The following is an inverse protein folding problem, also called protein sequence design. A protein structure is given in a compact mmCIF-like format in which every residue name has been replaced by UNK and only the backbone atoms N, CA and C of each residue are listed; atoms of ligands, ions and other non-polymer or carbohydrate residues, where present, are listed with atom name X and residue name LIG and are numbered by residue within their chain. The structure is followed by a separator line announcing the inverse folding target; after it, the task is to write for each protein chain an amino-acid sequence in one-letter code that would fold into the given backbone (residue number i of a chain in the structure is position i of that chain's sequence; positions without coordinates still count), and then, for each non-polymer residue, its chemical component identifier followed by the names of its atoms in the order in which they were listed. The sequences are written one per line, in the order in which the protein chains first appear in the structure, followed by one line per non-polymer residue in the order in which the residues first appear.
data_IF_553942872126
#
_entry.id   IF_553942872126
#
_cell.length_a   1.000
_cell.length_b   1.000
_cell.length_c   1.000
_cell.angle_alpha   90.00
_cell.angle_beta   90.00
_cell.angle_gamma   90.00
#
_symmetry.space_group_name_H-M   'P 1'
#
loop_
_entity.id
_entity.type
_entity.pdbx_description
1 polymer ?
#
# COMPACT_ATOMS: atom_id res chain seq x y z
N UNK A 1 11.27 -3.41 -16.80
CA UNK A 1 11.86 -1.94 -17.65
C UNK A 1 13.18 -2.08 -16.58
N UNK A 2 14.63 -1.73 -16.85
CA UNK A 2 15.19 -1.08 -15.43
C UNK A 2 15.11 -0.09 -15.03
N UNK A 3 15.78 -0.23 -14.25
CA UNK A 3 15.86 1.28 -13.11
C UNK A 3 15.87 2.83 -13.56
N UNK A 4 16.97 2.58 -14.81
CA UNK A 4 17.84 3.88 -15.12
C UNK A 4 16.64 4.58 -16.05
N UNK A 5 15.54 3.28 -16.93
CA UNK A 5 14.81 3.11 -18.08
C UNK A 5 13.66 3.88 -17.50
N UNK A 6 13.54 3.67 -16.47
CA UNK A 6 12.03 3.46 -15.49
C UNK A 6 12.36 5.40 -15.32
N UNK A 7 13.36 5.79 -14.93
CA UNK A 7 13.69 7.28 -14.41
C UNK A 7 13.45 7.83 -15.72
N UNK A 8 13.87 7.98 -17.04
CA UNK A 8 13.67 8.41 -17.73
C UNK A 8 11.97 8.59 -18.64
N UNK A 9 11.83 7.85 -18.03
CA UNK A 9 9.86 7.46 -18.69
C UNK A 9 9.41 8.12 -17.85
N UNK A 10 9.77 8.62 -16.07
CA UNK A 10 9.00 9.79 -15.97
C UNK A 10 9.16 11.14 -16.14
N UNK A 11 10.35 11.26 -16.75
CA UNK A 11 10.81 12.46 -16.87
C UNK A 11 9.70 12.96 -18.32
N UNK A 12 9.98 12.26 -19.51
CA UNK A 12 8.98 11.80 -20.63
C UNK A 12 7.79 12.39 -20.52
N UNK A 13 7.08 11.38 -20.03
CA UNK A 13 5.82 11.43 -19.34
C UNK A 13 5.52 13.02 -18.58
N UNK A 14 6.04 13.23 -17.98
CA UNK A 14 6.01 14.32 -17.29
C UNK A 14 5.87 15.63 -18.22
N UNK A 15 6.71 15.48 -19.31
CA UNK A 15 6.67 16.75 -20.54
C UNK A 15 5.60 16.41 -21.09
N UNK A 16 5.61 15.16 -21.73
CA UNK A 16 4.37 14.86 -22.67
C UNK A 16 3.06 15.67 -21.74
N UNK A 17 2.76 15.18 -20.76
CA UNK A 17 1.18 15.80 -20.04
C UNK A 17 1.46 17.64 -19.53
N UNK A 18 2.03 17.79 -19.23
CA UNK A 18 2.55 19.45 -19.22
C UNK A 18 2.43 20.26 -20.32
N UNK A 19 2.96 19.41 -21.59
CA UNK A 19 2.66 19.92 -22.95
C UNK A 19 0.86 20.08 -23.58
N UNK A 20 0.46 18.72 -23.05
CA UNK A 20 -0.84 18.37 -23.71
C UNK A 20 -2.16 18.64 -22.51
N UNK A 21 -2.78 19.60 -22.92
CA UNK A 21 -3.18 19.89 -21.39
C UNK A 21 -4.64 18.76 -21.48
N UNK A 22 -4.90 18.28 -22.76
CA UNK A 22 -6.38 17.25 -22.76
C UNK A 22 -5.52 15.35 -22.14
N UNK A 23 -4.79 15.37 -22.55
CA UNK A 23 -4.40 14.02 -21.76
C UNK A 23 -3.97 13.65 -20.56
N UNK A 24 -4.00 14.30 -19.65
CA UNK A 24 -4.94 14.26 -18.22
C UNK A 24 -5.85 14.01 -18.25
N UNK A 25 -6.72 15.07 -18.60
CA UNK A 25 -8.37 14.82 -18.54
C UNK A 25 -9.08 13.72 -19.40
N UNK A 26 -8.45 12.93 -20.26
CA UNK A 26 -8.71 11.46 -21.26
C UNK A 26 -8.20 10.51 -20.24
N UNK A 27 -7.13 10.68 -19.59
CA UNK A 27 -6.63 9.53 -19.01
C UNK A 27 -7.60 9.71 -17.70
N UNK A 28 -7.95 10.48 -16.80
CA UNK A 28 -9.15 10.33 -15.89
C UNK A 28 -10.44 9.89 -16.13
N UNK A 29 -10.77 10.45 -17.61
CA UNK A 29 -11.97 9.46 -18.31
C UNK A 29 -12.22 8.15 -18.60
N UNK A 30 -10.05 7.83 -18.71
CA UNK A 30 -10.40 6.43 -18.97
C UNK A 30 -10.50 5.06 -17.70
N UNK A 31 -10.62 6.13 -16.44
CA UNK A 31 -10.52 5.19 -15.20
C UNK A 31 -11.86 5.16 -14.87
N UNK A 32 -12.73 5.73 -15.38
CA UNK A 32 -14.64 6.31 -15.06
C UNK A 32 -15.14 4.43 -15.18
N UNK A 33 -16.15 4.24 -14.41
CA UNK A 33 -16.83 2.81 -14.22
C UNK A 33 -17.77 3.11 -15.08
N UNK A 34 -17.94 2.30 -16.70
CA UNK A 34 -19.27 3.03 -17.55
C UNK A 34 -19.97 1.62 -17.02
N UNK A 35 -20.77 1.93 -16.80
CA UNK A 35 -22.03 0.41 -16.63
C UNK A 35 -22.43 -0.28 -17.34
N UNK A 36 -22.18 -0.04 -18.66
CA UNK A 36 -22.88 -0.57 -19.88
C UNK A 36 -21.81 -0.21 -21.25
N UNK A 37 -20.51 -0.35 -21.05
CA UNK A 37 -19.40 -0.03 -22.10
C UNK A 37 -19.52 -1.46 -22.74
N UNK A 38 -20.07 -2.84 -22.44
CA UNK A 38 -20.48 -3.86 -23.16
C UNK A 38 -21.12 -4.24 -24.28
N UNK A 39 -21.25 -2.57 -25.16
CA UNK A 39 -21.46 -3.31 -26.75
C UNK A 39 -20.84 -3.92 -27.46
N UNK A 40 -18.96 -3.91 -26.84
CA UNK A 40 -18.20 -5.07 -27.30
C UNK A 40 -18.97 -6.54 -27.01
N UNK A 41 -18.94 -7.64 -28.05
CA UNK A 41 -19.51 -8.62 -27.75
C UNK A 41 -18.36 -9.85 -27.55
N UNK A 42 -17.59 -9.17 -27.39
CA UNK A 42 -15.89 -9.96 -27.15
C UNK A 42 -15.41 -9.69 -26.04
N UNK A 43 -15.66 -8.76 -24.95
CA UNK A 43 -14.82 -8.20 -24.14
C UNK A 43 -15.52 -8.69 -22.69
N UNK A 44 -14.75 -9.37 -21.64
CA UNK A 44 -14.76 -10.03 -20.29
C UNK A 44 -15.38 -9.15 -19.46
N UNK A 45 -15.72 -9.64 -18.29
CA UNK A 45 -15.63 -8.44 -17.19
C UNK A 45 -14.68 -8.39 -16.12
N UNK A 46 -14.01 -9.47 -16.35
CA UNK A 46 -12.52 -9.55 -16.30
C UNK A 46 -11.63 -8.74 -16.81
N UNK A 47 -11.39 -8.50 -17.96
CA UNK A 47 -10.49 -7.45 -18.77
C UNK A 47 -11.18 -6.18 -18.78
N UNK A 48 -12.08 -6.02 -18.54
CA UNK A 48 -12.70 -4.60 -17.93
C UNK A 48 -11.94 -3.88 -16.66
N UNK A 49 -12.23 -4.72 -15.57
CA UNK A 49 -11.42 -4.58 -14.42
C UNK A 49 -9.42 -4.87 -14.69
N UNK A 50 -9.15 -5.49 -15.64
CA UNK A 50 -8.07 -5.41 -15.36
C UNK A 50 -7.52 -4.05 -16.40
N UNK A 51 -8.15 -3.60 -17.67
CA UNK A 51 -7.93 -2.60 -18.54
C UNK A 51 -8.11 -1.11 -17.21
N UNK A 52 -9.07 -1.18 -16.43
CA UNK A 52 -9.41 -0.49 -15.32
C UNK A 52 -8.33 0.05 -13.95
N UNK A 53 -7.93 -1.54 -14.10
CA UNK A 53 -6.56 -1.31 -12.79
C UNK A 53 -5.54 -0.91 -13.62
N UNK A 54 -5.42 -1.06 -14.97
CA UNK A 54 -3.95 -0.47 -15.73
C UNK A 54 -4.10 1.03 -15.63
N UNK A 55 -5.47 1.63 -16.05
CA UNK A 55 -5.61 3.01 -16.35
C UNK A 55 -5.19 4.00 -14.81
N UNK A 56 -5.50 2.90 -13.54
CA UNK A 56 -5.37 4.01 -12.47
C UNK A 56 -3.90 3.92 -12.01
N UNK A 57 -2.93 2.52 -12.84
CA UNK A 57 -1.28 2.81 -12.42
C UNK A 57 -0.88 3.29 -13.22
N UNK A 58 -1.78 3.77 -14.63
CA UNK A 58 -0.78 5.02 -15.62
C UNK A 58 -1.35 5.96 -14.69
N UNK A 59 -2.24 6.51 -14.21
CA UNK A 59 -2.02 7.38 -13.30
C UNK A 59 -1.31 7.85 -12.15
N UNK A 60 -1.31 6.56 -11.82
CA UNK A 60 -0.22 7.04 -10.39
C UNK A 60 1.13 6.93 -11.01
N UNK A 61 1.62 6.53 -12.41
CA UNK A 61 3.11 6.78 -12.84
C UNK A 61 3.13 8.04 -13.44
N UNK A 62 2.02 9.04 -13.74
CA UNK A 62 2.24 9.90 -14.15
C UNK A 62 2.18 11.00 -12.94
N UNK A 63 1.34 10.75 -12.09
CA UNK A 63 1.79 11.82 -10.94
C UNK A 63 2.78 11.43 -9.67
N UNK A 64 3.85 10.28 -10.24
CA UNK A 64 5.20 9.97 -9.82
C UNK A 64 5.75 10.73 -10.42
N UNK A 65 5.63 10.92 -12.06
CA UNK A 65 6.84 11.70 -12.60
C UNK A 65 6.28 13.03 -12.35
N UNK A 66 5.52 13.28 -12.07
CA UNK A 66 5.51 14.88 -11.77
C UNK A 66 6.17 15.71 -10.69
N UNK A 67 6.19 17.30 -10.93
CA UNK A 67 6.52 18.33 -9.81
C UNK A 67 5.74 18.23 -8.89
N UNK A 68 6.04 18.20 -7.62
CA UNK A 68 5.29 18.73 -6.36
C UNK A 68 4.25 19.32 -6.53
N UNK A 69 2.86 19.25 -5.73
CA UNK A 69 1.61 19.90 -6.04
C UNK A 69 0.90 19.99 -8.04
N UNK A 70 1.90 19.92 -8.41
CA UNK A 70 1.33 19.67 -10.09
C UNK A 70 -0.16 19.26 -10.89
N UNK A 71 -0.59 18.45 -9.81
CA UNK A 71 -1.83 17.53 -10.01
C UNK A 71 -2.72 18.48 -8.75
N UNK A 72 -2.35 19.26 -7.88
CA UNK A 72 -3.75 19.84 -6.77
C UNK A 72 -4.92 20.14 -7.57
N UNK A 73 -5.05 20.82 -8.32
CA UNK A 73 -6.10 21.53 -8.84
C UNK A 73 -7.58 20.43 -9.67
N UNK A 74 -6.50 19.51 -9.64
CA UNK A 74 -7.42 17.69 -10.21
C UNK A 74 -7.89 16.75 -9.51
N UNK A 75 -7.38 17.38 -7.82
CA UNK A 75 -7.52 16.47 -6.50
C UNK A 75 -8.72 16.07 -6.56
N UNK A 76 -9.82 16.67 -6.70
CA UNK A 76 -11.32 16.81 -6.64
C UNK A 76 -11.45 15.25 -7.31
N UNK A 77 -11.12 15.44 -9.03
CA UNK A 77 -11.57 14.37 -9.98
C UNK A 77 -10.70 13.07 -9.84
N UNK A 78 -9.77 12.95 -8.76
CA UNK A 78 -8.63 11.88 -8.68
C UNK A 78 -9.24 11.17 -8.12
N UNK A 79 -9.65 12.13 -7.17
CA UNK A 79 -10.57 11.68 -5.49
C UNK A 79 -12.06 10.94 -6.19
N UNK A 80 -12.88 11.06 -6.83
CA UNK A 80 -13.95 10.52 -7.14
C UNK A 80 -13.97 9.55 -7.86
N UNK A 81 -12.87 9.59 -9.09
CA UNK A 81 -12.07 8.47 -9.95
C UNK A 81 -11.88 7.06 -8.58
N UNK A 82 -11.25 7.51 -8.29
CA UNK A 82 -10.71 6.41 -6.97
C UNK A 82 -11.60 5.83 -6.29
N UNK A 83 -12.28 6.59 -5.48
CA UNK A 83 -13.52 6.48 -4.74
C UNK A 83 -14.53 5.73 -5.42
N UNK A 84 -14.98 6.06 -6.63
CA UNK A 84 -16.56 5.36 -7.46
C UNK A 84 -15.89 3.81 -7.92
N UNK A 85 -14.18 3.81 -8.27
CA UNK A 85 -14.04 2.17 -8.43
C UNK A 85 -13.85 1.64 -7.30
N UNK A 86 -13.33 2.16 -6.20
CA UNK A 86 -13.51 1.04 -4.58
C UNK A 86 -15.02 0.65 -4.58
N UNK A 87 -16.18 1.48 -4.54
CA UNK A 87 -17.51 1.36 -4.43
C UNK A 87 -17.92 0.58 -5.52
N UNK A 88 -17.47 0.37 -6.84
CA UNK A 88 -18.40 -0.17 -8.18
C UNK A 88 -17.83 -1.84 -7.64
N UNK A 89 -16.68 -1.73 -7.72
CA UNK A 89 -15.84 -2.77 -7.96
C UNK A 89 -15.09 -3.61 -6.12
N UNK A 90 -15.01 -5.08 -6.52
CA UNK A 90 -14.93 -6.02 -5.12
C UNK A 90 -13.29 -6.78 -5.96
N UNK A 91 -12.97 -5.91 -7.30
CA UNK A 91 -11.56 -6.55 -7.82
C UNK A 91 -10.40 -6.33 -7.45
N UNK A 92 -9.80 -7.56 -6.55
CA UNK A 92 -8.33 -6.76 -6.04
C UNK A 92 -7.68 -6.26 -6.61
N UNK A 93 -7.29 -6.72 -8.44
CA UNK A 93 -6.43 -6.13 -9.09
C UNK A 93 -6.94 -4.41 -9.11
N UNK A 94 -7.70 -3.93 -9.01
CA UNK A 94 -8.01 -2.56 -8.86
C UNK A 94 -7.95 -1.91 -7.80
N UNK A 95 -8.26 -2.43 -6.61
CA UNK A 95 -7.79 -1.90 -5.00
C UNK A 95 -6.58 -1.90 -4.80
N UNK A 96 -6.13 -2.83 -5.37
CA UNK A 96 -4.16 -2.77 -5.55
C UNK A 96 -3.79 -1.25 -5.91
N UNK A 97 -4.31 -1.57 -7.33
CA UNK A 97 -3.66 -0.62 -8.45
C UNK A 97 -4.35 1.29 -7.42
N UNK A 98 -5.59 1.20 -6.87
CA UNK A 98 -6.17 2.37 -6.23
C UNK A 98 -4.85 2.82 -4.84
N UNK A 99 -4.82 1.83 -4.20
CA UNK A 99 -3.36 2.02 -3.51
C UNK A 99 -1.97 2.27 -3.24
N UNK A 100 -1.69 1.92 -4.46
CA UNK A 100 -0.38 2.02 -5.28
C UNK A 100 -0.65 3.56 -5.90
N UNK A 101 -1.58 3.63 -6.41
CA UNK A 101 -1.97 5.43 -6.46
C UNK A 101 -2.04 6.32 -5.28
N UNK A 102 -2.43 5.86 -4.61
CA UNK A 102 -2.38 6.63 -2.97
C UNK A 102 -0.88 7.06 -2.50
N UNK A 103 -0.26 5.87 -2.38
CA UNK A 103 0.88 5.85 -1.93
C UNK A 103 1.60 6.88 -2.82
N UNK A 104 1.52 6.98 -4.12
CA UNK A 104 2.05 8.06 -5.02
C UNK A 104 1.86 9.49 -4.57
N UNK A 105 0.38 9.42 -4.48
CA UNK A 105 -0.50 10.78 -4.12
C UNK A 105 0.57 11.50 -2.86
N UNK A 106 0.41 10.21 -1.66
CA UNK A 106 1.08 11.02 -0.43
C UNK A 106 2.47 11.46 -0.55
N UNK A 107 3.15 11.71 -1.54
CA UNK A 107 4.47 11.71 -2.02
C UNK A 107 4.61 12.56 -2.85
N UNK A 108 3.93 12.73 -3.96
CA UNK A 108 3.32 14.40 -4.65
C UNK A 108 2.53 14.92 -4.63
N UNK A 109 2.21 15.21 -3.21
CA UNK A 109 1.00 15.86 -2.69
C UNK A 109 1.04 16.55 -1.45
N UNK A 110 0.92 17.88 -1.02
CA UNK A 110 0.90 18.02 0.77
C UNK A 110 -0.34 17.87 1.26
N UNK A 111 0.09 17.60 2.37
CA UNK A 111 -1.55 16.81 2.94
C UNK A 111 -2.67 17.64 2.90
N UNK A 112 -2.54 19.36 3.29
CA UNK A 112 -3.79 19.90 2.66
C UNK A 112 -4.59 19.22 1.51
N UNK A 113 -3.94 19.18 0.75
CA UNK A 113 -4.60 17.63 -0.57
C UNK A 113 -4.92 17.29 -0.59
N UNK A 114 -4.59 16.21 0.57
CA UNK A 114 -4.99 14.68 0.97
C UNK A 114 -6.25 14.49 1.65
N UNK A 115 -6.40 15.74 2.23
CA UNK A 115 -7.72 15.66 2.74
C UNK A 115 -9.14 14.81 2.63
N UNK A 116 -9.31 14.70 1.58
CA UNK A 116 -10.56 14.23 0.90
C UNK A 116 -10.09 12.81 0.43
N UNK A 117 -8.95 12.35 0.29
CA UNK A 117 -8.44 10.70 0.12
C UNK A 117 -8.67 10.04 1.46
N UNK A 118 -8.46 10.93 2.60
CA UNK A 118 -8.50 10.33 3.80
C UNK A 118 -9.37 9.35 4.27
N UNK A 119 -10.56 9.26 4.40
CA UNK A 119 -11.69 8.32 4.67
C UNK A 119 -11.52 7.15 3.66
N UNK A 120 -11.40 7.47 2.22
CA UNK A 120 -11.29 6.32 1.51
C UNK A 120 -9.98 5.51 1.84
N UNK A 121 -8.77 6.05 1.86
CA UNK A 121 -7.83 5.12 2.14
C UNK A 121 -7.68 4.83 3.44
N UNK A 122 -8.30 5.21 4.34
CA UNK A 122 -8.29 4.72 6.34
C UNK A 122 -9.37 3.40 5.87
N UNK A 123 -10.80 3.71 5.61
CA UNK A 123 -11.67 2.80 5.86
C UNK A 123 -11.22 1.09 4.16
N UNK A 124 -10.63 1.21 3.69
CA UNK A 124 -10.12 0.47 2.18
C UNK A 124 -8.93 -0.17 3.18
N UNK A 125 -7.84 0.62 3.36
CA UNK A 125 -7.08 -0.24 4.53
C UNK A 125 -7.52 -1.09 5.82
N UNK A 126 -8.71 -0.55 6.61
CA UNK A 126 -9.14 -1.27 7.56
C UNK A 126 -9.92 -2.56 6.64
N UNK A 127 -10.69 -2.59 5.69
CA UNK A 127 -11.15 -3.53 5.46
C UNK A 127 -10.44 -4.51 4.61
N UNK A 128 -9.21 -4.28 4.27
CA UNK A 128 -8.23 -5.59 3.53
C UNK A 128 -7.69 -6.13 4.63
N UNK A 129 -7.35 -5.14 5.70
CA UNK A 129 -6.46 -5.71 6.86
C UNK A 129 -7.40 -6.51 8.03
N UNK A 130 -8.75 -6.20 7.64
CA UNK A 130 -10.05 -7.62 8.82
C UNK A 130 -9.62 -8.21 7.32
N UNK A 131 -9.98 -8.66 6.53
CA UNK A 131 -10.16 -9.76 5.27
C UNK A 131 -8.91 -10.67 5.74
N UNK A 132 -7.41 -10.41 5.64
CA UNK A 132 -6.64 -10.52 5.92
C UNK A 132 -6.24 -11.56 7.44
N UNK A 133 -7.07 -10.68 8.37
CA UNK A 133 -7.10 -11.51 9.47
C UNK A 133 -7.74 -12.52 9.23
N UNK A 134 -9.24 -12.75 9.02
CA UNK A 134 -10.15 -13.51 8.49
C UNK A 134 -9.52 -14.61 7.73
N UNK A 135 -9.01 -14.32 6.63
CA UNK A 135 -8.14 -15.49 6.00
C UNK A 135 -7.04 -16.19 7.22
N UNK A 136 -6.22 -15.66 7.76
CA UNK A 136 -5.28 -16.23 9.12
C UNK A 136 -6.15 -16.42 9.70
N UNK A 137 -7.31 -16.57 10.08
CA UNK A 137 -7.94 -17.44 10.94
C UNK A 137 -8.55 -18.25 10.86
N UNK A 138 -8.80 -18.51 9.42
CA UNK A 138 -9.73 -19.69 9.10
C UNK A 138 -8.92 -20.90 8.31
N UNK A 139 -7.58 -20.64 7.82
CA UNK A 139 -6.93 -21.91 7.22
C UNK A 139 -6.03 -22.76 8.85
N UNK A 140 -6.66 -22.28 10.06
CA UNK A 140 -5.83 -22.64 11.12
C UNK A 140 -7.18 -23.91 12.01
N UNK A 141 -8.37 -23.94 10.97
CA UNK A 141 -9.19 -24.73 11.55
C UNK A 141 -9.35 -26.16 10.40
N UNK A 142 -8.88 -26.02 9.25
CA UNK A 142 -8.96 -27.16 8.55
C UNK A 142 -9.85 -27.61 7.56
N UNK A 143 -10.69 -26.42 7.47
CA UNK A 143 -11.65 -26.40 6.87
C UNK A 143 -11.04 -25.48 5.42
N UNK A 144 -10.99 -26.29 4.52
CA UNK A 144 -9.87 -26.32 2.88
C UNK A 144 -10.73 -25.12 1.79
N UNK A 145 -11.65 -24.51 2.49
CA UNK A 145 -12.82 -24.05 1.61
C UNK A 145 -12.95 -23.00 1.13
N UNK A 146 -12.33 -22.25 1.29
CA UNK A 146 -12.30 -20.53 0.87
C UNK A 146 -10.78 -20.42 -0.07
N UNK A 147 -10.83 -21.05 -1.49
CA UNK A 147 -10.37 -20.73 -2.58
C UNK A 147 -9.67 -19.11 -2.54
N UNK A 148 -9.77 -18.79 -2.18
CA UNK A 148 -9.15 -16.63 -2.04
C UNK A 148 -8.44 -16.61 -1.49
N UNK A 149 -7.52 -17.81 -0.48
CA UNK A 149 -6.54 -17.58 -0.01
C UNK A 149 -5.27 -17.51 -1.35
N UNK A 150 -5.51 -18.55 -1.87
CA UNK A 150 -4.46 -18.80 -3.25
C UNK A 150 -4.74 -17.95 -4.38
N UNK A 151 -5.52 -17.48 -4.86
CA UNK A 151 -6.03 -16.56 -5.95
C UNK A 151 -4.78 -14.93 -5.58
N UNK A 152 -3.82 -15.53 -6.44
CA UNK A 152 -2.61 -14.02 -6.47
C UNK A 152 -2.99 -12.71 -6.83
N UNK A 153 -4.12 -12.75 -6.88
CA UNK A 153 -4.52 -11.06 -7.14
C UNK A 153 -5.03 -10.65 -5.82
N UNK A 154 -5.20 -11.77 -4.70
CA UNK A 154 -5.90 -11.25 -3.91
C UNK A 154 -4.61 -11.41 -2.50
N UNK A 155 -3.73 -12.29 -2.89
CA UNK A 155 -1.90 -11.77 -2.24
C UNK A 155 -1.61 -11.10 -2.61
N UNK A 156 -1.63 -9.70 -4.03
CA UNK A 156 -1.26 -8.97 -4.07
C UNK A 156 -2.09 -7.85 -3.34
N UNK A 157 -3.22 -7.66 -3.56
CA UNK A 157 -4.15 -6.89 -2.23
C UNK A 157 -3.69 -6.98 -0.86
N UNK A 158 -3.24 -7.88 -0.62
CA UNK A 158 -2.93 -7.91 1.34
C UNK A 158 -1.59 -7.43 1.00
N UNK A 159 -0.26 -7.73 -0.11
CA UNK A 159 0.54 -6.77 -0.06
C UNK A 159 0.42 -5.53 -0.30
N UNK A 160 -0.54 -4.92 -1.30
CA UNK A 160 -0.36 -3.83 -1.98
C UNK A 160 -0.60 -2.57 -0.35
N UNK A 161 -1.93 -3.60 0.33
CA UNK A 161 -2.08 -2.56 1.52
C UNK A 161 -1.06 -2.73 2.13
N UNK A 162 -0.40 -3.56 2.69
CA UNK A 162 0.78 -3.97 3.89
C UNK A 162 2.08 -2.43 3.62
N UNK A 163 2.41 -2.52 1.91
CA UNK A 163 3.14 -1.27 1.59
C UNK A 163 2.96 -0.11 1.79
N UNK A 164 1.18 0.20 1.32
CA UNK A 164 0.66 1.51 1.99
C UNK A 164 0.96 1.71 3.77
N UNK A 165 0.84 1.03 4.10
CA UNK A 165 0.77 0.94 5.93
C UNK A 165 2.18 1.24 5.99
N UNK A 166 3.06 0.64 5.62
CA UNK A 166 4.67 1.12 4.96
C UNK A 166 4.65 2.42 5.34
N UNK A 167 4.13 2.89 3.67
CA UNK A 167 4.40 3.94 3.25
C UNK A 167 4.02 5.27 4.55
N UNK A 168 3.19 5.08 5.49
CA UNK A 168 2.06 5.98 6.36
C UNK A 168 3.47 6.14 7.73
N UNK A 169 3.72 4.58 7.47
CA UNK A 169 4.65 4.14 8.94
C UNK A 169 5.96 5.05 8.80
N UNK A 170 6.75 5.21 7.54
CA UNK A 170 7.63 5.73 7.09
C UNK A 170 7.92 7.32 7.10
N UNK A 171 6.82 7.63 6.57
CA UNK A 171 6.75 9.64 6.44
C UNK A 171 6.99 9.94 8.17
N UNK A 172 6.98 11.09 7.76
CA UNK A 172 7.66 11.31 9.46
C UNK A 172 6.41 11.56 10.15
N UNK A 173 7.13 11.58 11.38
CA UNK A 173 5.36 11.40 12.28
C UNK A 173 5.22 13.17 12.55
N UNK A 174 4.09 13.22 12.60
CA UNK A 174 3.27 14.86 12.13
C UNK A 174 3.00 15.28 10.69
N UNK A 175 3.97 14.62 9.94
CA UNK A 175 3.44 15.20 8.71
C UNK A 175 2.24 15.07 8.13
N UNK A 176 1.54 13.95 8.09
CA UNK A 176 0.38 13.33 7.96
C UNK A 176 -0.74 13.13 9.16
N UNK A 177 -0.70 14.64 9.84
CA UNK A 177 -1.89 14.13 10.89
C UNK A 177 -2.68 14.13 11.20
N UNK A 178 -3.90 13.51 10.16
CA UNK A 178 -5.17 12.57 10.40
C UNK A 178 -4.59 11.28 10.12
N UNK A 179 -3.41 11.07 9.73
CA UNK A 179 -2.58 9.36 10.28
C UNK A 179 -2.40 9.20 11.64
N UNK A 180 -2.05 10.77 12.00
CA UNK A 180 -1.37 10.38 13.82
C UNK A 180 -3.05 10.29 15.02
N UNK A 181 -4.33 10.47 14.33
CA UNK A 181 -5.53 10.18 14.67
C UNK A 181 -5.49 8.69 14.81
N UNK A 182 -5.79 8.38 13.65
CA UNK A 182 -5.68 6.68 13.28
C UNK A 182 -4.58 6.04 13.74
N UNK A 183 -3.61 6.24 13.74
CA UNK A 183 -2.23 5.22 14.08
C UNK A 183 -2.41 4.42 15.29
N UNK A 184 -2.79 4.60 15.91
CA UNK A 184 -3.34 3.20 17.34
C UNK A 184 -4.01 2.17 16.86
N UNK A 185 -5.06 2.39 15.82
CA UNK A 185 -6.19 1.67 15.11
C UNK A 185 -4.84 0.29 14.59
N UNK A 186 -4.00 1.03 14.14
CA UNK A 186 -3.11 -0.15 12.87
C UNK A 186 -1.44 -0.48 13.49
N UNK A 187 -0.67 0.26 14.70
CA UNK A 187 0.47 0.11 15.39
C UNK A 187 0.60 0.14 16.80
N UNK A 188 1.13 -0.97 17.01
CA UNK A 188 1.75 -0.77 18.86
C UNK A 188 2.66 0.22 19.14
N UNK A 189 1.49 1.73 19.40
CA UNK A 189 2.36 3.19 19.76
C UNK A 189 3.16 2.88 21.31
N UNK A 190 1.91 2.04 22.32
CA UNK A 190 2.60 1.57 23.36
C UNK A 190 2.62 0.53 23.97
N UNK A 191 3.11 0.43 25.06
CA UNK A 191 3.44 -0.84 25.67
C UNK A 191 1.78 -1.26 26.03
N UNK A 192 1.78 -2.75 25.50
CA UNK A 192 0.51 -3.39 25.63
C UNK A 192 0.35 -4.43 27.02
N UNK A 193 -0.43 -4.09 27.70
CA UNK A 193 -0.89 -5.29 28.55
C UNK A 193 -1.67 -5.94 28.15
N UNK A 194 -1.87 -7.67 28.88
CA UNK A 194 -3.10 -8.66 28.60
C UNK A 194 -4.28 -8.21 28.69
N UNK A 195 -4.39 -6.96 30.19
CA UNK A 195 -6.22 -6.77 30.16
C UNK A 195 -6.02 -5.60 29.20
N UNK A 196 -5.52 -5.21 28.24
CA UNK A 196 -6.33 -4.26 26.93
C UNK A 196 -7.45 -4.69 26.49
N UNK A 197 -8.29 -4.32 26.04
CA UNK A 197 -9.16 -4.23 25.27
C UNK A 197 -9.41 -4.40 24.45
N UNK A 198 -8.23 -3.66 23.58
CA UNK A 198 -7.97 -2.78 21.83
C UNK A 198 -6.55 -3.69 21.84
N UNK A 199 -6.45 -4.14 20.41
CA UNK A 199 -5.04 -4.86 20.01
C UNK A 199 -4.98 -3.90 18.50
N UNK A 200 -4.09 -3.31 18.21
CA UNK A 200 -3.75 -2.77 16.77
C UNK A 200 -3.87 -4.03 15.96
N UNK A 201 -4.23 -3.24 14.68
CA UNK A 201 -4.01 -4.46 13.77
C UNK A 201 -2.69 -5.14 13.50
N UNK A 202 -1.27 -4.51 13.92
CA UNK A 202 -0.04 -5.15 13.61
C UNK A 202 0.07 -6.15 14.83
N UNK A 203 -0.28 -5.82 15.98
CA UNK A 203 -0.49 -6.60 17.01
C UNK A 203 -1.31 -7.93 16.76
N UNK A 204 -2.53 -7.57 16.43
CA UNK A 204 -3.50 -9.01 16.40
C UNK A 204 -3.03 -10.31 14.98
N UNK A 205 -2.15 -9.27 13.88
CA UNK A 205 -2.00 -10.21 12.89
C UNK A 205 -0.68 -10.67 12.97
N UNK A 206 0.18 -10.12 13.64
CA UNK A 206 0.92 -10.98 13.80
C UNK A 206 0.80 -12.01 15.36
N UNK A 207 0.05 -11.43 15.87
CA UNK A 207 -0.64 -13.09 16.98
C UNK A 207 -0.75 -14.21 16.21
N UNK A 208 -1.61 -13.92 14.70
CA UNK A 208 -2.14 -15.03 13.74
C UNK A 208 -0.87 -15.51 13.04
N UNK A 209 -0.05 -15.06 12.78
CA UNK A 209 1.18 -14.90 12.00
C UNK A 209 2.56 -15.91 12.86
N UNK A 210 2.07 -15.55 14.01
CA UNK A 210 2.69 -16.57 14.98
C UNK A 210 2.45 -17.59 15.15
N UNK A 211 0.72 -18.26 15.57
CA UNK A 211 0.22 -18.84 15.66
C UNK A 211 0.52 -19.91 14.51
N UNK A 212 0.29 -19.65 13.70
CA UNK A 212 -0.05 -20.18 12.20
C UNK A 212 1.86 -20.89 12.21
N UNK A 213 2.40 -19.91 11.67
CA UNK A 213 4.00 -20.43 11.26
C UNK A 213 4.91 -20.80 12.77
N UNK A 214 5.06 -20.20 13.71
CA UNK A 214 5.66 -20.41 14.86
C UNK A 214 6.42 -18.84 15.20
N UNK A 215 7.29 -18.94 15.77
CA UNK A 215 8.02 -16.73 16.21
C UNK A 215 8.78 -17.23 15.85
N UNK A 216 9.40 -16.24 15.33
CA UNK A 216 10.27 -15.78 14.59
C UNK A 216 11.82 -15.97 15.79
N UNK A 217 12.93 -16.88 15.00
CA UNK A 217 14.08 -17.31 15.75
C UNK A 217 14.82 -15.84 15.16
N UNK A 218 16.19 -16.27 16.21
CA UNK A 218 16.97 -14.80 16.39
C UNK A 218 17.59 -14.85 15.48
N UNK A 219 18.08 -15.90 14.25
CA UNK A 219 18.69 -15.89 13.02
C UNK A 219 17.87 -15.77 12.03
N UNK A 220 16.16 -15.75 11.89
CA UNK A 220 15.46 -15.19 11.20
C UNK A 220 15.50 -13.57 11.04
N UNK A 221 15.37 -12.92 12.62
CA UNK A 221 15.65 -11.60 12.81
C UNK A 221 16.62 -11.20 12.76
N UNK A 222 17.66 -11.69 12.21
CA UNK A 222 19.02 -10.95 11.78
C UNK A 222 18.93 -11.21 10.56
N UNK A 223 18.98 -11.67 9.90
CA UNK A 223 18.96 -12.24 7.92
C UNK A 223 17.49 -11.46 7.28
N UNK A 224 15.97 -11.80 7.80
CA UNK A 224 14.92 -11.37 7.41
C UNK A 224 14.77 -9.64 7.48
N UNK A 225 14.60 -8.95 6.54
CA UNK A 225 14.08 -7.71 6.34
C UNK A 225 12.87 -7.36 6.74
N UNK A 226 12.35 -6.18 7.36
CA UNK A 226 11.04 -6.40 7.98
C UNK A 226 10.25 -5.04 6.91
N UNK A 227 10.85 -4.52 5.65
CA UNK A 227 10.90 -3.75 4.60
C UNK A 227 10.33 -4.42 3.69
N UNK A 228 9.22 -4.09 3.06
CA UNK A 228 8.47 -4.29 1.86
C UNK A 228 9.06 -3.98 0.24
N UNK A 229 10.14 -2.93 0.21
CA UNK A 229 10.14 -2.24 -0.46
C UNK A 229 11.31 -3.39 -2.00
N UNK A 230 11.71 -4.13 -1.76
CA UNK A 230 11.74 -5.11 -2.62
C UNK A 230 11.21 -6.00 -2.97
N UNK A 231 10.22 -6.26 -1.92
CA UNK A 231 8.91 -7.76 -2.30
C UNK A 231 8.02 -7.41 -3.32
N UNK A 232 8.13 -7.85 -4.25
CA UNK A 232 7.29 -8.24 -5.51
C UNK A 232 6.07 -8.52 -5.55
N UNK A 233 6.20 -10.03 -5.19
CA UNK A 233 4.98 -10.95 -4.74
C UNK A 233 4.68 -10.98 -3.66
N UNK A 234 3.49 -11.31 -2.97
CA UNK A 234 3.15 -12.18 -1.94
C UNK A 234 2.72 -13.74 -2.52
N UNK A 235 3.80 -14.48 -1.85
CA UNK A 235 3.10 -16.15 -2.33
C UNK A 235 2.65 -17.05 -1.08
N UNK A 236 3.30 -16.82 -0.12
CA UNK A 236 2.46 -16.68 1.54
C UNK A 236 2.34 -15.47 2.06
N UNK A 237 1.30 -15.98 3.57
CA UNK A 237 1.50 -15.03 4.45
C UNK A 237 2.45 -14.96 5.34
N UNK A 238 3.43 -15.85 5.52
CA UNK A 238 4.69 -16.06 6.68
C UNK A 238 6.17 -15.13 6.07
N UNK A 239 5.81 -14.60 4.74
CA UNK A 239 6.79 -13.71 4.41
C UNK A 239 6.78 -12.10 4.67
N UNK A 240 5.18 -11.97 5.65
CA UNK A 240 5.00 -10.91 6.37
C UNK A 240 4.95 -11.34 7.38
N UNK A 241 5.57 -11.90 8.29
CA UNK A 241 5.87 -12.13 9.29
C UNK A 241 7.21 -10.88 9.78
N UNK A 242 8.25 -10.63 9.16
CA UNK A 242 9.38 -9.84 9.94
C UNK A 242 8.72 -8.28 9.82
N UNK A 243 7.89 -7.96 8.95
CA UNK A 243 6.88 -6.48 8.77
C UNK A 243 6.08 -6.61 9.88
N UNK A 244 5.41 -7.68 10.18
CA UNK A 244 3.54 -7.47 11.37
C UNK A 244 4.60 -7.57 12.37
N UNK A 245 5.82 -8.50 12.41
CA UNK A 245 7.00 -8.39 13.89
C UNK A 245 7.07 -7.12 14.18
N UNK A 246 8.07 -6.52 13.43
CA UNK A 246 8.23 -4.85 13.56
C UNK A 246 7.19 -4.00 13.96
N UNK A 247 6.26 -3.79 13.13
CA UNK A 247 4.95 -3.37 13.56
C UNK A 247 4.99 -3.58 14.95
N UNK A 248 4.38 -4.55 14.95
CA UNK A 248 4.08 -5.04 16.58
C UNK A 248 4.56 -4.54 17.94
N UNK A 249 6.08 -4.26 17.84
CA UNK A 249 7.09 -4.08 18.52
C UNK A 249 7.73 -2.63 18.73
N UNK A 250 7.47 -1.98 17.98
CA UNK A 250 7.93 -0.44 17.69
C UNK A 250 7.97 -0.06 18.91
N UNK A 251 7.11 -0.17 20.07
CA UNK A 251 7.32 0.48 21.62
C UNK A 251 8.25 -0.14 22.13
N UNK A 252 8.92 -1.41 21.70
CA UNK A 252 10.03 -1.86 22.34
C UNK A 252 11.40 -1.25 22.08
N UNK A 253 11.66 -0.47 21.17
CA UNK A 253 12.60 0.21 19.87
C UNK A 253 13.28 1.47 20.36
N UNK A 254 12.39 2.03 21.40
CA UNK A 254 12.33 3.34 21.96
C UNK A 254 13.79 3.08 22.90
N UNK A 255 14.81 4.45 22.91
CA UNK A 255 16.03 4.37 23.24
C UNK A 255 16.35 4.17 24.76
N UNK A 256 16.60 3.36 25.15
CA UNK A 256 17.09 2.72 27.18
C UNK A 256 16.64 1.64 27.21
N UNK A 257 16.12 0.43 26.55
CA UNK A 257 15.93 -1.07 26.89
C UNK A 257 16.80 -1.87 25.62
N UNK A 258 17.48 -2.82 26.04
CA UNK A 258 17.99 -3.48 25.23
C UNK A 258 18.77 -3.01 23.90
N UNK A 259 19.95 -3.16 23.82
CA UNK A 259 20.69 -3.08 22.70
C UNK A 259 21.10 -4.85 22.71
N UNK A 260 20.00 -5.14 21.90
CA UNK A 260 19.95 -6.73 21.22
C UNK A 260 18.82 -7.10 20.44
N UNK A 261 18.31 -6.70 19.52
CA UNK A 261 17.74 -7.22 18.19
C UNK A 261 18.08 -6.40 16.92
N UNK A 262 19.00 -6.79 16.11
CA UNK A 262 19.42 -6.15 14.52
C UNK A 262 18.61 -6.61 13.20
N UNK A 263 17.75 -5.21 13.24
CA UNK A 263 17.49 -5.04 12.06
C UNK A 263 16.85 -3.34 12.03
N UNK A 264 17.33 -2.96 11.05
CA UNK A 264 17.20 -1.54 11.62
C UNK A 264 15.04 -0.93 11.18
N UNK A 265 14.74 -1.34 12.05
CA UNK A 265 13.37 -1.58 11.52
C UNK A 265 12.69 0.39 12.25
N UNK A 266 14.01 0.93 12.52
CA UNK A 266 13.49 2.25 12.95
C UNK A 266 12.73 3.28 12.15
N UNK A 267 12.85 3.20 10.81
CA UNK A 267 12.04 3.72 9.94
C UNK A 267 10.92 3.80 9.68
N UNK A 268 9.93 2.44 10.09
CA UNK A 268 8.72 2.40 10.78
C UNK A 268 7.78 3.37 11.65
N UNK A 269 8.66 4.06 12.51
CA UNK A 269 8.31 4.44 13.31
C UNK A 269 8.07 6.17 12.90
N UNK A 270 8.28 6.59 11.85
CA UNK A 270 8.56 7.82 11.28
C UNK A 270 9.54 8.84 11.98
N UNK A 271 10.39 7.83 12.51
CA UNK A 271 11.91 8.50 12.77
C UNK A 271 12.48 9.08 11.93
N UNK A 272 12.54 9.03 10.68
CA UNK A 272 13.09 9.43 9.23
C UNK A 272 12.99 11.06 8.99
N UNK A 273 13.62 11.69 8.36
CA UNK A 273 13.72 13.09 8.04
C UNK A 273 12.89 12.66 6.92
N UNK A 274 11.79 13.97 6.70
CA UNK A 274 11.32 14.16 5.41
C UNK A 274 11.68 13.74 4.12
N UNK A 275 12.87 14.10 4.21
CA UNK A 275 13.45 14.09 2.63
C UNK A 275 13.92 12.56 2.52
N UNK A 276 14.75 11.86 3.59
CA UNK A 276 15.01 10.70 3.62
C UNK A 276 13.90 9.54 3.32
N UNK A 277 12.86 9.72 4.09
CA UNK A 277 11.56 8.76 3.99
C UNK A 277 11.09 8.82 2.78
N UNK A 278 10.95 10.50 1.83
CA UNK A 278 10.07 10.41 0.33
C UNK A 278 11.64 9.69 -0.57
N UNK A 279 12.78 9.73 -0.21
CA UNK A 279 13.64 9.15 -1.05
C UNK A 279 13.59 7.83 -1.25
N UNK A 280 13.11 7.06 0.24
CA UNK A 280 13.10 5.74 0.77
C UNK A 280 11.82 4.95 0.08
N UNK A 281 10.97 5.83 -0.01
CA UNK A 281 9.34 5.48 -0.65
C UNK A 281 9.26 5.93 -1.91
N UNK A 282 9.87 6.75 -2.49
CA UNK A 282 10.31 7.01 -4.19
C UNK A 282 10.63 5.59 -4.69
N UNK A 283 11.94 5.47 -4.18
CA UNK A 283 12.84 3.91 -4.64
C UNK A 283 11.67 2.75 -4.75
N UNK A 284 10.93 2.90 -3.22
CA UNK A 284 9.94 1.66 -3.40
C UNK A 284 8.87 1.59 -4.44
N UNK A 285 8.39 2.62 -4.91
CA UNK A 285 7.92 2.73 -5.71
C UNK A 285 7.95 2.82 -7.40
N UNK A 286 9.62 3.09 -7.44
CA UNK A 286 10.15 3.03 -8.55
C UNK A 286 10.57 1.16 -8.99
N UNK A 287 10.51 0.61 -7.83
CA UNK A 287 11.13 -1.18 -7.87
C UNK A 287 9.55 -1.28 -8.35
N UNK A 288 8.00 -0.94 -7.64
CA UNK A 288 7.19 -1.81 -7.91
C UNK A 288 6.56 -1.33 -9.46
N UNK A 289 6.99 0.15 -9.86
CA UNK A 289 6.86 0.27 -11.43
C UNK A 289 7.62 -0.24 -12.40
N UNK A 290 8.89 -1.06 -12.28
CA UNK A 290 9.86 -1.56 -12.60
C UNK A 290 9.32 -2.70 -13.06
N UNK A 291 8.31 -3.79 -12.13
CA UNK A 291 7.90 -4.49 -12.32
C UNK A 291 6.89 -4.84 -13.52
N UNK A 292 5.87 -4.38 -13.18
CA UNK A 292 4.57 -4.01 -13.80
C UNK A 292 4.91 -4.14 -15.60
N UNK A 293 6.26 -3.76 -16.36
CA UNK A 293 6.57 -3.78 -17.30
C UNK A 293 7.52 -4.90 -17.49
N UNK A 294 7.22 -5.69 -16.35
CA UNK A 294 8.52 -7.12 -16.80
C UNK A 294 7.01 -8.47 -17.38
N UNK A 295 5.36 -8.00 -16.97
CA UNK A 295 4.84 -8.79 -17.65
C UNK A 295 4.14 -8.99 -18.90
#
# INVERSE_FOLDING_TARGET
MDMQSLKQWLIVTDHLMTHDKTSFKDLLKSIAYTPNASFSIMTSKEQEYEARSQAVKRLAFVVLGSELDQYQAQMNDIQERLSENLRVSQSPSIRSAVFLCIRVLLLRLRPPSLIGIWPIMVTELVHVLLQMEQQLCAEGNGIEDLGCARDDAWMQLYLAACKLLETLCTLPAGYLAQFQMCHWAFVNSVSTSKTDLFLPFAGRINKLLRTKFGKLTQEELANLSPSLCGMKMLTSFEELRPFFYALATQNKALPGTHEGAGTDSSFLAGSLSYKNAVQRLEHALCVDFAEHWQL
#
